data_IF_024029582693
#
_entry.id   IF_024029582693
#
_cell.length_a   1.000
_cell.length_b   1.000
_cell.length_c   1.000
_cell.angle_alpha   90.00
_cell.angle_beta   90.00
_cell.angle_gamma   90.00
#
_symmetry.space_group_name_H-M   'P 1'
#
loop_
_entity.id
_entity.type
_entity.pdbx_description
1 polymer ?
#
# COMPACT_ATOMS: atom_id res chain seq x y z
N UNK A 1 -13.23 42.61 -25.96
CA UNK A 1 -14.54 41.22 -26.14
C UNK A 1 -13.92 40.05 -26.14
N UNK A 2 -13.81 39.51 -23.92
CA UNK A 2 -12.80 38.50 -24.12
C UNK A 2 -13.53 37.00 -24.68
N UNK A 3 -13.13 36.97 -25.15
CA UNK A 3 -14.12 35.48 -26.00
C UNK A 3 -14.44 34.31 -25.39
N UNK A 4 -15.40 34.13 -25.39
CA UNK A 4 -16.34 32.96 -23.79
C UNK A 4 -15.47 31.68 -24.20
N UNK A 5 -14.50 31.44 -24.66
CA UNK A 5 -13.82 29.80 -25.09
C UNK A 5 -12.74 29.95 -23.81
N UNK A 6 -12.33 31.43 -23.64
CA UNK A 6 -11.29 31.41 -22.30
C UNK A 6 -11.73 31.40 -21.09
N UNK A 7 -12.70 31.80 -20.59
CA UNK A 7 -13.45 31.91 -19.53
C UNK A 7 -13.55 30.40 -18.85
N UNK A 8 -13.79 29.50 -20.00
CA UNK A 8 -14.19 27.98 -19.71
C UNK A 8 -12.69 27.10 -19.78
N UNK A 9 -12.03 27.60 -20.43
CA UNK A 9 -10.35 27.21 -19.52
C UNK A 9 -9.88 27.33 -18.72
N UNK A 10 -10.25 28.68 -18.33
CA UNK A 10 -9.84 28.88 -16.85
C UNK A 10 -10.29 28.39 -15.73
N UNK A 11 -11.74 28.28 -15.93
CA UNK A 11 -12.23 27.54 -14.78
C UNK A 11 -11.70 25.77 -15.04
N UNK A 12 -11.67 25.30 -15.71
CA UNK A 12 -11.48 24.36 -16.07
C UNK A 12 -9.67 23.88 -15.02
N UNK A 13 -8.84 24.76 -15.74
CA UNK A 13 -7.83 24.56 -15.04
C UNK A 13 -7.46 25.05 -13.11
N UNK A 14 -8.66 26.13 -13.10
CA UNK A 14 -8.68 26.57 -11.48
C UNK A 14 -9.18 25.09 -10.85
N UNK A 15 -10.35 24.40 -11.34
CA UNK A 15 -11.19 23.59 -11.38
C UNK A 15 -9.82 22.29 -10.95
N UNK A 16 -9.60 21.99 -11.90
CA UNK A 16 -7.72 21.21 -12.02
C UNK A 16 -7.09 21.14 -10.82
N UNK A 17 -6.74 22.46 -10.79
CA UNK A 17 -5.71 23.33 -9.75
C UNK A 17 -6.35 22.99 -8.32
N UNK A 18 -7.42 23.06 -8.11
CA UNK A 18 -8.16 23.01 -6.49
C UNK A 18 -8.24 21.31 -6.17
N UNK A 19 -8.58 20.92 -7.30
CA UNK A 19 -8.50 19.27 -7.28
C UNK A 19 -7.26 18.70 -6.92
N UNK A 20 -6.55 18.81 -7.66
CA UNK A 20 -5.08 18.39 -6.74
C UNK A 20 -4.59 19.23 -5.82
N UNK A 21 -5.07 20.65 -5.16
CA UNK A 21 -5.29 21.07 -3.63
C UNK A 21 -5.35 19.92 -2.70
N UNK A 22 -6.51 19.05 -3.24
CA UNK A 22 -7.64 18.80 -2.05
C UNK A 22 -6.89 17.04 -2.11
N UNK A 23 -6.32 16.81 -2.74
CA UNK A 23 -5.70 15.83 -2.81
C UNK A 23 -4.47 15.43 -2.27
N UNK A 24 -3.91 16.40 -2.59
CA UNK A 24 -2.62 16.68 -1.67
C UNK A 24 -2.57 17.04 -0.70
N UNK A 25 -3.42 17.79 0.28
CA UNK A 25 -3.59 18.07 1.06
C UNK A 25 -4.05 17.05 2.54
N UNK A 26 -4.12 15.78 2.31
CA UNK A 26 -4.09 14.76 3.66
C UNK A 26 -2.24 13.98 3.53
N UNK A 27 -1.92 14.45 2.46
CA UNK A 27 -0.12 14.02 2.48
C UNK A 27 0.45 15.15 3.42
N UNK A 28 0.40 16.31 2.45
CA UNK A 28 0.82 17.63 3.28
C UNK A 28 0.40 17.37 4.98
N UNK A 29 -0.82 17.09 5.55
CA UNK A 29 -0.80 16.99 6.57
C UNK A 29 -0.18 16.05 7.77
N UNK A 30 -0.34 14.84 6.96
CA UNK A 30 0.44 13.58 7.68
C UNK A 30 2.33 13.89 7.63
N UNK A 31 2.47 14.51 6.72
CA UNK A 31 3.67 14.90 6.86
C UNK A 31 4.23 15.95 7.63
N UNK A 32 3.61 17.23 7.88
CA UNK A 32 3.61 18.07 8.70
C UNK A 32 3.17 17.09 10.50
N UNK A 33 2.54 16.39 10.74
CA UNK A 33 2.31 15.72 12.12
C UNK A 33 4.00 15.13 11.87
N UNK A 34 4.40 14.11 11.25
CA UNK A 34 5.27 13.33 11.21
C UNK A 34 6.61 14.79 11.38
N UNK A 35 7.01 15.60 11.13
CA UNK A 35 8.38 16.73 11.15
C UNK A 35 7.70 17.24 12.64
N UNK A 36 6.48 17.69 12.64
CA UNK A 36 5.95 18.09 14.50
C UNK A 36 6.60 17.13 15.31
N UNK A 37 6.55 15.55 15.45
CA UNK A 37 6.77 14.68 16.34
C UNK A 37 8.35 14.53 16.06
N UNK A 38 8.99 13.87 14.88
CA UNK A 38 10.42 14.24 15.00
C UNK A 38 11.03 15.68 15.76
N UNK A 39 10.67 16.57 15.58
CA UNK A 39 11.32 18.35 16.19
C UNK A 39 10.80 18.53 17.47
N UNK A 40 10.05 17.27 18.05
CA UNK A 40 9.32 17.46 19.09
C UNK A 40 10.42 16.01 20.16
N UNK A 41 11.26 15.61 19.36
CA UNK A 41 11.83 14.38 19.89
C UNK A 41 11.14 12.94 20.23
N UNK A 42 9.91 13.16 19.61
CA UNK A 42 8.74 11.70 19.50
C UNK A 42 9.10 10.75 18.23
N UNK A 43 9.34 9.99 18.37
CA UNK A 43 9.29 9.03 17.42
C UNK A 43 8.11 8.82 16.77
N UNK A 44 8.26 8.76 15.28
CA UNK A 44 7.15 8.33 14.24
C UNK A 44 6.52 7.03 14.71
N UNK A 45 5.21 6.57 15.06
CA UNK A 45 4.56 5.34 14.78
C UNK A 45 4.77 4.50 13.68
N UNK A 46 5.38 3.37 13.28
CA UNK A 46 5.01 2.70 12.45
C UNK A 46 3.87 3.02 11.58
N UNK A 47 2.47 2.05 12.08
CA UNK A 47 1.06 2.74 11.48
C UNK A 47 1.14 3.86 11.39
N UNK A 48 1.44 4.80 11.38
CA UNK A 48 0.96 6.13 10.99
C UNK A 48 2.08 6.44 9.78
N UNK A 49 3.45 5.77 9.93
CA UNK A 49 4.39 5.75 8.58
C UNK A 49 3.54 5.65 7.29
N UNK A 50 3.01 4.08 7.72
CA UNK A 50 2.59 3.63 6.48
C UNK A 50 1.12 3.89 6.20
N UNK A 51 0.40 4.74 7.06
CA UNK A 51 -0.90 5.07 5.64
C UNK A 51 -0.27 6.03 4.94
N UNK A 52 0.88 6.91 5.06
CA UNK A 52 1.37 8.09 4.11
C UNK A 52 1.25 7.28 2.76
N UNK A 53 1.39 5.76 2.66
CA UNK A 53 1.45 5.02 1.22
C UNK A 53 0.21 4.84 0.85
N UNK A 54 -0.77 4.87 1.71
CA UNK A 54 -2.07 4.54 1.18
C UNK A 54 -2.86 6.41 0.48
N UNK A 55 -2.04 7.02 1.38
CA UNK A 55 -2.43 8.38 0.61
C UNK A 55 -2.23 8.73 -0.95
N UNK A 56 -0.77 8.21 -0.66
CA UNK A 56 0.13 8.32 -2.54
C UNK A 56 -0.73 7.93 -3.38
N UNK A 57 -1.53 6.96 -2.99
CA UNK A 57 -2.19 6.00 -4.10
C UNK A 57 -3.41 6.42 -4.10
N UNK A 58 -4.17 6.65 -3.07
CA UNK A 58 -5.12 8.08 -3.61
C UNK A 58 -4.89 8.83 -4.09
N UNK A 59 -3.78 9.62 -4.30
CA UNK A 59 -3.09 10.77 -4.91
C UNK A 59 -2.96 10.28 -6.13
N UNK A 60 -2.70 8.97 -6.54
CA UNK A 60 -2.28 8.76 -8.28
C UNK A 60 -0.93 9.24 -7.76
N UNK A 61 0.01 9.22 -6.86
CA UNK A 61 1.71 9.66 -7.04
C UNK A 61 2.13 8.35 -6.70
N UNK A 62 1.39 7.35 -5.90
CA UNK A 62 2.26 6.14 -6.35
C UNK A 62 1.99 5.59 -7.96
N UNK A 63 3.25 4.74 -8.15
CA UNK A 63 3.14 3.93 -9.77
C UNK A 63 3.06 2.55 -9.18
N UNK A 64 1.98 2.07 -9.96
CA UNK A 64 1.68 0.91 -10.29
C UNK A 64 2.26 0.15 -11.35
N UNK A 65 2.53 -1.08 -10.40
CA UNK A 65 3.12 -1.94 -11.51
C UNK A 65 2.77 -3.62 -11.37
N UNK A 66 2.82 -4.06 -12.51
CA UNK A 66 2.63 -5.61 -12.47
C UNK A 66 3.61 -6.70 -12.38
N UNK A 67 3.90 -7.54 -11.77
CA UNK A 67 5.28 -8.79 -11.73
C UNK A 67 4.68 -9.66 -11.46
N UNK A 68 5.07 -10.81 -12.94
CA UNK A 68 4.87 -11.93 -12.91
C UNK A 68 6.05 -13.05 -12.43
N UNK A 69 5.31 -13.81 -11.16
CA UNK A 69 6.40 -14.50 -10.50
C UNK A 69 6.02 -16.24 -10.46
N UNK A 70 6.86 -17.00 -9.79
CA UNK A 70 6.75 -18.38 -10.05
C UNK A 70 5.59 -18.90 -9.12
N UNK A 71 5.08 -18.07 -7.92
CA UNK A 71 4.36 -17.93 -7.11
C UNK A 71 3.90 -16.77 -6.65
N UNK A 72 3.19 -16.31 -6.48
CA UNK A 72 2.75 -14.79 -6.33
C UNK A 72 2.39 -14.97 -4.89
N UNK A 73 2.57 -15.96 -3.90
CA UNK A 73 1.84 -15.34 -2.45
C UNK A 73 3.33 -14.91 -1.71
N UNK A 74 4.28 -16.24 -2.32
CA UNK A 74 5.75 -15.65 -1.91
C UNK A 74 6.30 -14.60 -2.48
N UNK A 75 5.89 -14.25 -4.02
CA UNK A 75 5.79 -13.09 -4.62
C UNK A 75 5.57 -11.82 -3.43
N UNK A 76 3.95 -11.68 -3.41
CA UNK A 76 3.87 -11.01 -2.50
C UNK A 76 5.24 -10.45 -1.07
N UNK A 77 5.75 -11.01 -0.49
CA UNK A 77 6.21 -11.15 0.73
C UNK A 77 7.74 -10.52 -0.15
N UNK A 78 8.29 -11.31 -1.05
CA UNK A 78 9.49 -10.87 -1.19
C UNK A 78 9.51 -9.34 -2.30
N UNK A 79 8.47 -9.21 -2.74
CA UNK A 79 7.95 -7.29 -3.09
C UNK A 79 7.94 -6.43 -2.37
N UNK A 80 7.32 -6.84 -1.12
CA UNK A 80 6.42 -6.37 0.11
C UNK A 80 8.07 -5.64 0.91
N UNK A 81 9.29 -6.37 0.42
CA UNK A 81 10.44 -6.07 1.40
C UNK A 81 11.34 -4.99 0.27
N UNK A 82 10.36 -4.98 -0.86
CA UNK A 82 11.78 -3.79 -1.87
C UNK A 82 11.47 -2.69 -0.92
N UNK A 83 13.03 -1.51 -1.14
CA UNK A 83 12.61 -0.09 -0.30
C UNK A 83 11.39 0.46 -1.42
N UNK A 84 10.49 1.08 -0.47
CA UNK A 84 9.40 1.93 -1.33
C UNK A 84 8.09 1.57 -1.83
N UNK A 85 8.14 -0.37 -1.67
CA UNK A 85 6.95 -0.86 -1.84
C UNK A 85 5.66 -0.34 -0.85
N UNK A 86 4.69 -0.39 -1.64
CA UNK A 86 3.23 0.59 -0.32
C UNK A 86 2.49 -0.83 -0.59
N UNK A 87 1.87 -1.01 -1.35
CA UNK A 87 1.22 -2.48 -1.59
C UNK A 87 1.63 -3.90 -2.31
N UNK A 88 1.18 -5.05 -2.47
CA UNK A 88 1.27 -6.26 -3.33
C UNK A 88 -0.36 -6.51 -2.57
N UNK A 89 -0.65 -7.07 -4.02
CA UNK A 89 -1.61 -8.18 -4.22
C UNK A 89 -1.73 -9.19 -5.30
N UNK A 90 -1.47 -10.49 -4.32
CA UNK A 90 -1.41 -11.47 -5.59
C UNK A 90 -2.53 -11.70 -6.56
N UNK A 91 -2.56 -12.46 -8.05
CA UNK A 91 -3.18 -11.82 -8.79
C UNK A 91 -2.93 -12.92 -9.96
N UNK A 92 -3.63 -12.76 -11.48
CA UNK A 92 -3.84 -13.29 -12.74
C UNK A 92 -3.79 -12.30 -13.90
N UNK A 93 -2.99 -11.92 -14.89
CA UNK A 93 -2.93 -11.83 -15.99
C UNK A 93 -2.94 -13.33 -17.21
N UNK A 94 -3.68 -13.31 -17.78
CA UNK A 94 -3.27 -14.08 -19.09
C UNK A 94 -3.39 -15.48 -18.33
N UNK A 95 -3.31 -15.94 -16.96
CA UNK A 95 -3.22 -17.61 -16.98
C UNK A 95 -1.86 -17.87 -15.89
N UNK A 96 -0.92 -16.33 -15.65
CA UNK A 96 0.24 -16.23 -15.30
C UNK A 96 -0.18 -15.73 -13.94
N UNK A 97 1.01 -16.15 -12.45
CA UNK A 97 0.64 -15.66 -11.22
C UNK A 97 1.53 -14.42 -11.25
N UNK A 98 0.78 -13.54 -11.09
CA UNK A 98 1.11 -12.01 -11.02
C UNK A 98 1.11 -11.69 -9.78
N UNK A 99 1.69 -10.55 -9.21
CA UNK A 99 1.36 -9.36 -8.02
C UNK A 99 1.63 -8.06 -8.91
N UNK A 100 0.42 -7.27 -8.40
CA UNK A 100 0.55 -6.20 -8.28
C UNK A 100 0.86 -5.23 -7.32
N UNK A 101 1.78 -4.25 -7.70
CA UNK A 101 2.62 -3.44 -6.26
C UNK A 101 2.45 -2.05 -6.93
N UNK A 102 1.88 -1.17 -5.45
CA UNK A 102 2.17 0.02 -5.59
C UNK A 102 3.69 0.76 -5.08
N UNK A 103 4.03 1.54 -5.88
CA UNK A 103 5.73 1.61 -5.48
C UNK A 103 5.39 3.42 -5.29
N UNK A 104 6.11 3.86 -4.37
CA UNK A 104 6.73 5.17 -4.16
C UNK A 104 7.49 5.51 -4.74
N UNK A 105 7.26 6.21 -6.01
CA UNK A 105 8.79 6.68 -7.02
C UNK A 105 9.56 7.42 -6.34
N UNK A 106 9.27 8.45 -5.07
CA UNK A 106 10.47 8.87 -4.57
C UNK A 106 11.45 8.11 -3.80
N UNK A 107 10.68 6.79 -3.29
CA UNK A 107 11.41 6.14 -2.35
C UNK A 107 12.78 4.89 -3.54
N UNK A 108 12.27 5.11 -4.71
CA UNK A 108 12.77 3.69 -5.22
C UNK A 108 12.53 4.49 -6.97
N UNK A 109 13.52 4.23 -7.91
CA UNK A 109 12.98 4.24 -9.18
C UNK A 109 12.61 3.08 -9.82
N UNK A 110 12.07 3.14 -11.05
CA UNK A 110 11.74 1.46 -11.67
C UNK A 110 12.57 1.05 -11.88
N UNK A 111 13.69 1.18 -12.50
CA UNK A 111 14.51 0.39 -12.73
C UNK A 111 15.27 0.03 -12.05
N UNK A 112 15.66 0.73 -10.76
CA UNK A 112 15.99 -0.32 -9.30
C UNK A 112 15.33 -0.83 -9.09
N UNK A 113 13.87 -0.86 -8.90
CA UNK A 113 12.87 -1.69 -8.39
C UNK A 113 12.83 -3.09 -9.46
N UNK A 114 13.05 -2.90 -10.92
CA UNK A 114 13.24 -3.82 -12.24
C UNK A 114 14.70 -4.47 -11.48
N UNK A 115 15.55 -3.87 -11.05
CA UNK A 115 16.86 -4.68 -10.96
C UNK A 115 16.91 -5.63 -9.58
N UNK A 116 15.99 -5.26 -8.61
CA UNK A 116 15.40 -6.20 -7.24
C UNK A 116 14.83 -7.44 -8.03
N UNK A 117 14.13 -6.73 -8.66
CA UNK A 117 12.58 -7.88 -9.01
C UNK A 117 13.27 -9.09 -9.66
N UNK A 118 14.56 -8.77 -10.54
CA UNK A 118 15.18 -9.38 -11.31
C UNK A 118 16.40 -10.45 -10.60
N UNK A 119 16.53 -9.63 -9.48
CA UNK A 119 17.49 -11.14 -8.51
C UNK A 119 16.48 -11.64 -7.85
N UNK A 120 15.58 -11.72 -7.78
CA UNK A 120 14.51 -13.01 -7.63
C UNK A 120 13.27 -13.55 -8.29
N UNK A 121 14.06 -13.44 -9.58
CA UNK A 121 13.32 -14.18 -10.95
C UNK A 121 12.22 -13.36 -11.30
N UNK A 122 11.73 -12.59 -10.54
CA UNK A 122 10.77 -11.66 -11.39
C UNK A 122 10.69 -10.59 -12.34
N UNK A 123 9.54 -10.32 -13.06
CA UNK A 123 9.37 -9.99 -14.31
C UNK A 123 8.51 -8.96 -14.08
N UNK A 124 7.82 -7.79 -14.91
CA UNK A 124 7.32 -6.93 -15.01
C UNK A 124 6.51 -7.08 -16.18
N UNK A 125 5.43 -7.10 -16.21
CA UNK A 125 4.02 -8.04 -16.76
C UNK A 125 3.23 -6.23 -17.37
N UNK A 126 2.67 -6.37 -18.57
CA UNK A 126 1.61 -5.34 -18.61
C UNK A 126 0.85 -6.45 -20.33
N UNK A 127 0.95 -7.64 -20.48
CA UNK A 127 0.38 -8.87 -21.56
C UNK A 127 -1.32 -8.77 -21.35
N UNK A 128 -2.08 -8.20 -20.40
CA UNK A 128 -3.53 -7.98 -20.12
C UNK A 128 -4.12 -7.90 -18.39
N UNK A 129 -5.49 -7.71 -18.77
CA UNK A 129 -5.63 -6.76 -17.39
C UNK A 129 -5.53 -8.12 -16.16
N UNK A 130 -5.18 -7.05 -15.05
CA UNK A 130 -4.98 -7.78 -14.02
C UNK A 130 -6.33 -8.81 -13.62
N UNK A 131 -6.38 -9.12 -12.86
CA UNK A 131 -7.94 -10.02 -11.82
C UNK A 131 -7.20 -10.74 -10.59
N UNK A 132 -7.22 -9.92 -9.65
CA UNK A 132 -7.32 -10.14 -8.23
C UNK A 132 -7.86 -11.87 -8.00
N UNK A 133 -6.66 -12.31 -7.20
CA UNK A 133 -6.54 -13.92 -6.54
C UNK A 133 -8.20 -13.83 -5.94
N UNK A 134 -8.01 -14.66 -5.13
CA UNK A 134 -9.34 -15.36 -4.45
C UNK A 134 -8.98 -14.94 -2.61
N UNK A 135 -7.54 -15.10 -2.50
CA UNK A 135 -7.04 -14.98 -1.41
C UNK A 135 -5.41 -14.30 -1.28
N UNK A 136 -5.67 -12.96 -1.77
CA UNK A 136 -4.53 -12.00 -1.93
C UNK A 136 -4.11 -11.93 -0.17
N UNK A 137 -2.83 -11.55 -0.04
CA UNK A 137 -2.23 -11.39 1.48
C UNK A 137 -2.33 -12.93 2.14
N UNK A 138 -1.60 -13.62 1.53
CA UNK A 138 -1.96 -15.51 2.10
C UNK A 138 -1.94 -15.40 3.58
N UNK A 139 -0.82 -15.09 4.43
CA UNK A 139 -0.61 -14.91 5.37
C UNK A 139 -0.75 -14.50 6.25
N UNK A 140 -1.60 -13.19 5.92
CA UNK A 140 -2.28 -12.02 7.00
C UNK A 140 -3.89 -13.19 6.93
N UNK A 141 -4.69 -13.54 5.60
CA UNK A 141 -5.67 -14.79 5.57
C UNK A 141 -5.54 -15.85 6.57
N UNK A 142 -4.43 -16.27 6.81
CA UNK A 142 -4.15 -17.16 7.58
C UNK A 142 -4.08 -17.13 9.33
N UNK A 143 -4.20 -15.86 9.74
CA UNK A 143 -3.39 -15.18 10.87
C UNK A 143 -4.95 -14.84 11.60
N UNK A 144 -4.92 -14.66 12.96
CA UNK A 144 -6.34 -14.16 13.82
C UNK A 144 -6.20 -12.42 13.17
N UNK A 145 -4.71 -11.78 12.82
CA UNK A 145 -5.31 -10.81 12.41
C UNK A 145 -6.22 -9.92 10.91
N UNK A 146 -6.48 -11.08 10.52
CA UNK A 146 -7.25 -11.23 9.09
C UNK A 146 -8.65 -10.20 9.50
N UNK A 147 -9.16 -10.55 11.20
CA UNK A 147 -10.49 -10.25 11.33
C UNK A 147 -10.30 -8.47 11.53
N UNK A 148 -8.99 -7.54 11.56
CA UNK A 148 -8.65 -6.53 11.97
C UNK A 148 -9.01 -5.37 10.58
N UNK A 149 -9.72 -4.59 10.71
CA UNK A 149 -10.02 -4.06 9.69
C UNK A 149 -8.16 -3.02 9.13
N UNK A 150 -7.85 -3.14 8.24
CA UNK A 150 -6.58 -2.54 7.86
C UNK A 150 -6.60 -1.62 6.51
N UNK A 151 -5.50 -0.59 6.43
CA UNK A 151 -5.71 -0.14 4.75
C UNK A 151 -4.68 -1.12 4.22
N UNK A 152 -4.60 -0.80 3.18
CA UNK A 152 -3.95 -1.71 1.52
C UNK A 152 -2.89 -1.97 2.14
N UNK A 153 -1.59 -0.87 2.55
CA UNK A 153 -0.64 -1.10 3.44
C UNK A 153 -0.29 -1.26 4.61
N UNK A 154 -1.36 -0.94 5.21
CA UNK A 154 -1.10 -1.93 6.42
C UNK A 154 -1.51 -3.54 6.05
N UNK A 155 -1.80 -4.21 5.67
CA UNK A 155 -2.40 -5.39 5.27
C UNK A 155 -1.03 -5.88 4.47
N UNK A 156 -0.43 -4.98 3.67
CA UNK A 156 0.82 -5.60 3.03
C UNK A 156 2.05 -5.88 4.09
N UNK A 157 2.26 -4.89 5.23
CA UNK A 157 3.00 -4.62 6.29
C UNK A 157 2.90 -6.01 7.40
N UNK A 158 1.59 -6.01 7.33
CA UNK A 158 0.83 -7.41 8.43
C UNK A 158 1.25 -8.70 7.65
N UNK A 159 0.62 -8.63 6.56
CA UNK A 159 1.23 -10.08 5.79
C UNK A 159 2.89 -10.41 5.96
N UNK A 160 3.19 -9.32 5.45
CA UNK A 160 4.88 -9.79 5.60
C UNK A 160 5.59 -9.43 7.07
N UNK A 161 5.18 -8.99 7.95
CA UNK A 161 5.66 -9.53 9.50
C UNK A 161 4.97 -10.99 9.84
N UNK A 162 3.70 -11.44 9.31
CA UNK A 162 2.97 -12.67 9.73
C UNK A 162 4.13 -13.90 8.86
N UNK A 163 4.24 -13.71 7.93
CA UNK A 163 4.98 -14.31 7.27
C UNK A 163 6.70 -14.84 7.85
N UNK A 164 7.03 -13.88 8.06
CA UNK A 164 8.19 -13.80 8.78
C UNK A 164 8.28 -14.12 10.20
N UNK A 165 7.07 -14.34 10.76
CA UNK A 165 7.14 -14.80 12.00
C UNK A 165 7.54 -13.34 13.41
N UNK A 166 7.28 -11.93 12.86
CA UNK A 166 7.61 -10.51 13.34
C UNK A 166 6.08 -10.52 13.94
N UNK A 167 6.30 -9.33 14.66
CA UNK A 167 4.96 -8.95 15.65
C UNK A 167 4.56 -7.79 14.49
N UNK A 168 3.24 -8.45 14.22
CA UNK A 168 2.52 -6.89 13.49
C UNK A 168 1.81 -5.74 14.02
N UNK A 169 2.10 -5.80 15.58
CA UNK A 169 1.03 -4.88 16.40
C UNK A 169 1.69 -3.58 15.76
N UNK A 170 3.43 -3.31 15.41
CA UNK A 170 3.74 -1.84 15.13
C UNK A 170 2.93 -1.45 13.84
N UNK A 171 2.48 -2.25 13.04
CA UNK A 171 1.57 -1.58 11.83
C UNK A 171 0.16 -1.11 11.73
N UNK A 172 -0.09 -1.51 13.29
CA UNK A 172 -1.48 -1.42 13.39
C UNK A 172 -2.05 -0.35 14.80
N UNK A 173 -2.73 0.85 14.63
CA UNK A 173 -3.14 2.01 15.42
C UNK A 173 -3.76 1.34 16.34
N UNK A 174 -3.48 1.90 17.25
CA UNK A 174 -4.38 2.14 18.84
C UNK A 174 -5.55 1.25 18.93
N UNK A 175 -6.13 2.18 18.29
CA UNK A 175 -7.78 1.39 18.01
C UNK A 175 -7.60 0.41 17.45
N UNK A 176 -7.21 0.17 16.55
CA UNK A 176 -7.21 -1.75 15.55
C UNK A 176 -7.04 -2.60 16.79
N UNK A 177 -5.48 -2.47 17.19
CA UNK A 177 -5.24 -3.55 18.73
C UNK A 177 -6.24 -3.37 19.49
N UNK A 178 -7.55 -2.61 19.61
CA UNK A 178 -8.17 -2.60 21.02
C UNK A 178 -9.14 -3.44 20.14
N UNK A 179 -9.65 -3.19 18.90
CA UNK A 179 -10.37 -4.34 18.39
C UNK A 179 -9.96 -5.49 17.98
N UNK A 180 -9.02 -5.95 18.05
CA UNK A 180 -7.76 -7.12 17.78
C UNK A 180 -8.38 -7.86 19.25
N UNK A 181 -8.63 -7.27 20.25
CA UNK A 181 -8.55 -7.63 21.66
C UNK A 181 -10.04 -8.84 22.50
N UNK A 182 -10.48 -8.42 21.46
CA UNK A 182 -12.45 -8.91 22.04
C UNK A 182 -12.22 -10.51 21.71
N UNK A 183 -12.64 -11.64 22.17
CA UNK A 183 -12.39 -12.53 22.82
C UNK A 183 -11.98 -13.95 22.15
N UNK A 184 -10.45 -14.26 22.17
CA UNK A 184 -10.44 -15.87 22.26
C UNK A 184 -11.32 -16.31 23.40
N UNK A 185 -12.60 -16.54 23.06
CA UNK A 185 -13.09 -17.38 23.96
C UNK A 185 -14.47 -18.77 23.24
N UNK A 186 -13.33 -19.09 22.50
CA UNK A 186 -14.33 -20.89 22.41
C UNK A 186 -13.77 -21.70 24.29
N UNK A 187 -14.42 -21.08 25.07
CA UNK A 187 -14.92 -21.88 26.01
C UNK A 187 -15.77 -22.94 25.31
N UNK A 188 -14.69 -24.39 25.48
CA UNK A 188 -15.79 -25.71 25.85
C UNK A 188 -17.09 -26.01 25.64
N UNK A 189 -17.48 -26.23 24.04
CA UNK A 189 -18.58 -26.93 23.69
C UNK A 189 -18.38 -28.07 23.14
N UNK A 190 -18.24 -29.33 24.69
CA UNK A 190 -18.08 -30.73 24.63
C UNK A 190 -17.97 -31.52 23.09
#
# INVERSE_FOLDING_TARGET
MIESRDLASAVRDARAASKSSDVVAPIALHDRVTTALETSGSAVPEWFAVVRGDLLIEAGLATRVHVETPCFWSGETSLAQFPGVITTNAGWIDGDEVVEVHVDPASISLDEFDRLAREEIFARTDKGPFRLDRQPQFYLEKSPWRAVPMTGAQRTAVNLAVAYGRDPAPYLSPRQLRTSALPTDAEDLE
#
